data_IF_039032272346
#
_entry.id   IF_039032272346
#
_cell.length_a   1.000
_cell.length_b   1.000
_cell.length_c   1.000
_cell.angle_alpha   90.00
_cell.angle_beta   90.00
_cell.angle_gamma   90.00
#
_symmetry.space_group_name_H-M   'P 1'
#
loop_
_entity.id
_entity.type
_entity.pdbx_description
1 polymer ?
#
# COMPACT_ATOMS: atom_id res chain seq x y z
N UNK A 1 -15.54 -10.00 -20.63
CA UNK A 1 -14.88 -9.84 -19.64
C UNK A 1 -14.68 -8.64 -19.50
N UNK A 2 -15.59 -7.20 -18.97
CA UNK A 2 -15.11 -6.04 -18.70
C UNK A 2 -14.01 -5.41 -17.75
N UNK A 3 -13.00 -4.95 -18.59
CA UNK A 3 -12.31 -4.43 -17.86
C UNK A 3 -12.36 -3.57 -16.90
N UNK A 4 -12.27 -3.47 -15.89
CA UNK A 4 -12.68 -2.47 -15.50
C UNK A 4 -11.51 -1.42 -15.24
N UNK A 5 -11.37 0.03 -15.84
CA UNK A 5 -10.58 1.05 -15.81
C UNK A 5 -10.33 1.45 -14.64
N UNK A 6 -8.97 1.36 -14.23
CA UNK A 6 -8.58 2.11 -13.04
C UNK A 6 -8.24 3.67 -13.01
N UNK A 7 -9.21 4.25 -12.91
CA UNK A 7 -9.02 6.06 -13.34
C UNK A 7 -7.98 6.56 -12.33
N UNK A 8 -7.62 6.01 -10.98
CA UNK A 8 -6.74 7.30 -9.91
C UNK A 8 -6.24 6.04 -9.50
N UNK A 9 -5.64 4.78 -10.13
CA UNK A 9 -4.40 3.50 -9.47
C UNK A 9 -4.00 3.02 -10.77
N UNK A 10 -2.95 2.93 -10.12
CA UNK A 10 -1.50 2.15 -11.52
C UNK A 10 -1.74 0.70 -10.86
N UNK A 11 -1.52 -0.22 -11.72
CA UNK A 11 -1.25 -1.74 -11.36
C UNK A 11 0.28 -1.71 -11.01
N UNK A 12 0.38 -1.75 -9.83
CA UNK A 12 2.27 -2.17 -9.49
C UNK A 12 2.51 -3.34 -8.77
N UNK A 13 3.59 -4.21 -9.48
CA UNK A 13 4.15 -5.37 -9.09
C UNK A 13 5.14 -5.33 -8.20
N UNK A 14 5.49 -5.73 -7.23
CA UNK A 14 6.84 -5.57 -6.55
C UNK A 14 7.08 -7.08 -5.44
N UNK A 15 7.92 -7.36 -5.19
CA UNK A 15 8.05 -7.82 -3.90
C UNK A 15 7.82 -7.56 -2.74
N UNK A 16 7.48 -8.09 -1.89
CA UNK A 16 7.44 -7.55 -0.29
C UNK A 16 8.03 -8.77 0.60
N UNK A 17 8.81 -8.81 1.44
CA UNK A 17 9.26 -9.73 2.46
C UNK A 17 8.35 -10.08 2.80
N UNK A 18 8.09 -11.67 2.87
CA UNK A 18 7.29 -12.85 3.51
C UNK A 18 6.87 -12.62 4.43
N UNK A 19 7.57 -12.07 5.29
CA UNK A 19 7.58 -11.72 7.19
C UNK A 19 6.04 -10.60 7.32
N UNK A 20 6.33 -9.90 6.58
CA UNK A 20 5.51 -8.93 6.23
C UNK A 20 3.81 -9.12 5.62
N UNK A 21 3.98 -9.82 4.95
CA UNK A 21 2.77 -9.97 3.95
C UNK A 21 1.63 -10.78 5.11
N UNK A 22 1.48 -11.67 6.14
CA UNK A 22 0.87 -11.91 7.06
C UNK A 22 0.49 -11.22 7.97
N UNK A 23 1.31 -10.17 8.53
CA UNK A 23 0.92 -8.85 9.18
C UNK A 23 -0.03 -7.46 8.44
N UNK A 24 0.21 -7.48 7.49
CA UNK A 24 -0.85 -6.77 6.14
C UNK A 24 -1.93 -7.31 6.46
N UNK A 25 -1.98 -8.42 5.83
CA UNK A 25 -3.15 -9.61 5.88
C UNK A 25 -3.79 -9.41 6.79
N UNK A 26 -3.18 -9.61 7.84
CA UNK A 26 -4.13 -9.79 9.61
C UNK A 26 -4.78 -7.77 9.58
N UNK A 27 -3.71 -7.27 9.81
CA UNK A 27 -4.12 -5.86 9.46
C UNK A 27 -5.08 -5.28 8.90
N UNK A 28 -5.13 -5.59 7.56
CA UNK A 28 -6.54 -5.48 6.66
C UNK A 28 -7.75 -5.90 6.97
N UNK A 29 -7.57 -7.00 7.84
CA UNK A 29 -8.48 -7.69 8.99
C UNK A 29 -9.31 -7.30 9.62
N UNK A 30 -8.36 -6.98 10.12
CA UNK A 30 -8.62 -6.00 11.50
C UNK A 30 -9.14 -4.97 11.59
N UNK A 31 -8.20 -3.96 10.56
CA UNK A 31 -8.71 -2.72 10.21
C UNK A 31 -10.27 -2.09 9.39
N UNK A 32 -10.07 -3.64 8.84
CA UNK A 32 -11.60 -3.72 7.60
C UNK A 32 -10.91 -2.87 6.50
N UNK A 33 -9.55 -1.98 6.34
CA UNK A 33 -9.24 -1.31 5.16
C UNK A 33 -8.50 -2.31 4.07
N UNK A 34 -9.46 -2.17 2.65
CA UNK A 34 -8.48 -2.97 2.11
C UNK A 34 -6.79 -2.89 1.87
N UNK A 35 -6.38 -3.38 1.69
CA UNK A 35 -4.60 -3.59 1.09
C UNK A 35 -4.17 -2.89 0.54
N UNK A 36 -4.55 -2.49 -0.57
CA UNK A 36 -4.26 -1.64 -1.59
C UNK A 36 -4.32 0.22 -0.48
N UNK A 37 -5.21 0.48 -0.04
CA UNK A 37 -5.19 1.59 0.84
C UNK A 37 -4.43 1.56 1.83
N UNK A 38 -4.11 0.20 2.72
CA UNK A 38 -2.99 0.57 3.66
C UNK A 38 -1.59 0.75 2.82
N UNK A 39 -1.22 0.46 1.90
CA UNK A 39 -0.05 0.21 0.90
C UNK A 39 0.10 1.89 0.28
N UNK A 40 -1.13 2.50 -0.02
CA UNK A 40 -1.27 3.92 -0.30
C UNK A 40 -0.61 4.63 1.24
N UNK A 41 -0.96 4.43 2.00
CA UNK A 41 -0.92 5.32 3.59
C UNK A 41 0.95 4.50 3.69
N UNK A 42 1.01 4.08 3.66
CA UNK A 42 2.53 3.26 4.04
C UNK A 42 3.62 4.38 2.85
N UNK A 43 3.12 4.25 1.86
CA UNK A 43 4.00 4.78 0.54
C UNK A 43 4.09 6.31 1.01
N UNK A 44 2.89 7.16 1.47
CA UNK A 44 2.55 8.24 1.80
C UNK A 44 3.44 8.75 2.91
N UNK A 45 3.69 7.85 4.16
CA UNK A 45 4.31 8.39 5.20
C UNK A 45 5.83 7.81 5.18
N UNK A 46 6.37 6.98 4.52
CA UNK A 46 7.88 6.82 3.97
C UNK A 46 7.95 8.00 3.09
N UNK A 47 7.16 8.67 1.76
CA UNK A 47 7.60 9.56 1.08
C UNK A 47 7.51 11.47 2.19
N UNK A 48 6.80 11.39 3.15
CA UNK A 48 6.32 12.54 4.24
C UNK A 48 8.40 12.39 5.10
N UNK A 49 8.73 11.07 5.51
CA UNK A 49 9.52 10.80 6.14
C UNK A 49 10.72 11.21 5.62
N UNK A 50 11.13 10.92 4.33
CA UNK A 50 12.49 11.54 3.45
C UNK A 50 12.30 13.11 3.26
N UNK A 51 11.13 13.10 2.52
CA UNK A 51 10.87 14.89 2.23
C UNK A 51 11.08 15.76 3.81
N UNK A 52 11.17 15.12 4.57
CA UNK A 52 11.76 15.85 6.14
C UNK A 52 13.17 15.64 6.25
N UNK A 53 13.84 14.96 5.66
CA UNK A 53 15.49 14.93 5.65
C UNK A 53 16.06 15.19 4.71
N UNK A 54 15.24 16.15 3.86
CA UNK A 54 16.26 16.92 2.85
C UNK A 54 15.84 18.20 2.93
N UNK A 55 15.82 18.73 4.26
CA UNK A 55 15.89 20.22 4.29
C UNK A 55 16.99 20.34 5.51
#
# INVERSE_FOLDING_TARGET
MAESVLVNRKKFISSLDNKLVEPLNALSKKTRVPKSRLLDEAIEDLLKKYEKKDG
#
